data_IF_767839839606
#
_entry.id   IF_767839839606
#
_cell.length_a   1.000
_cell.length_b   1.000
_cell.length_c   1.000
_cell.angle_alpha   90.00
_cell.angle_beta   90.00
_cell.angle_gamma   90.00
#
_symmetry.space_group_name_H-M   'P 1'
#
loop_
_entity.id
_entity.type
_entity.pdbx_description
1 polymer ?
#
# COMPACT_ATOMS: atom_id res chain seq x y z
N UNK A 1 -0.12 3.79 -37.49
CA UNK A 1 0.39 2.34 -36.97
C UNK A 1 -0.15 1.63 -37.65
N UNK A 2 0.87 0.30 -38.19
CA UNK A 2 0.21 -0.63 -38.71
C UNK A 2 1.10 -1.77 -37.45
N UNK A 3 -0.36 -2.32 -36.64
CA UNK A 3 -0.52 -3.52 -35.76
C UNK A 3 0.34 -4.46 -36.32
N UNK A 4 1.03 -5.46 -35.49
CA UNK A 4 1.73 -6.67 -36.01
C UNK A 4 0.49 -7.73 -35.80
N UNK A 5 0.54 -8.11 -37.07
CA UNK A 5 -0.96 -9.37 -37.03
C UNK A 5 -1.33 -10.40 -36.12
N UNK A 6 -0.92 -10.18 -35.19
CA UNK A 6 -0.61 -11.14 -33.79
C UNK A 6 -2.17 -10.94 -33.02
N UNK A 7 -2.51 -11.65 -32.17
CA UNK A 7 -3.73 -10.98 -31.71
C UNK A 7 -3.77 -9.88 -30.48
N UNK A 8 -4.74 -8.90 -30.75
CA UNK A 8 -4.20 -8.00 -29.76
C UNK A 8 -4.95 -8.27 -28.48
N UNK A 9 -3.35 -7.87 -27.49
CA UNK A 9 -3.14 -7.82 -26.14
C UNK A 9 -3.77 -6.41 -25.59
N UNK A 10 -4.30 -6.25 -24.54
CA UNK A 10 -4.65 -5.01 -24.03
C UNK A 10 -3.57 -4.69 -22.83
N UNK A 11 -2.67 -3.22 -23.43
CA UNK A 11 -1.61 -3.16 -22.44
C UNK A 11 -2.04 -3.22 -21.03
N UNK A 12 -0.85 -2.68 -20.04
CA UNK A 12 -1.12 -2.03 -18.48
C UNK A 12 -1.86 -1.01 -18.52
N UNK A 13 -1.39 -0.05 -19.47
CA UNK A 13 -1.70 1.57 -19.74
C UNK A 13 -3.21 1.67 -20.11
N UNK A 14 -3.55 0.65 -21.16
CA UNK A 14 -4.97 0.71 -21.44
C UNK A 14 -5.83 0.16 -20.61
N UNK A 15 -5.37 -0.59 -19.91
CA UNK A 15 -6.17 -1.14 -18.55
C UNK A 15 -6.05 -0.01 -17.56
N UNK A 16 -5.83 0.39 -16.95
CA UNK A 16 -5.44 1.96 -16.12
C UNK A 16 -6.24 3.29 -16.93
N UNK A 17 -6.04 3.29 -18.36
CA UNK A 17 -6.97 4.17 -18.94
C UNK A 17 -8.38 3.40 -19.04
N UNK A 18 -8.87 2.57 -19.02
CA UNK A 18 -10.25 2.09 -19.37
C UNK A 18 -10.78 1.94 -17.85
N UNK A 19 -10.01 2.18 -16.63
CA UNK A 19 -10.13 2.04 -14.88
C UNK A 19 -10.87 3.72 -14.96
N UNK A 20 -9.59 4.29 -15.56
CA UNK A 20 -9.98 6.12 -15.20
C UNK A 20 -10.49 6.85 -15.90
N UNK A 21 -10.53 6.74 -17.34
CA UNK A 21 -11.47 6.95 -18.28
C UNK A 21 -12.76 6.56 -19.34
N UNK A 22 -13.07 5.23 -18.62
CA UNK A 22 -14.29 4.22 -19.00
C UNK A 22 -15.31 4.54 -18.32
N UNK A 23 -16.22 3.97 -18.70
CA UNK A 23 -17.60 4.02 -18.49
C UNK A 23 -17.84 2.80 -17.21
N UNK A 24 -18.68 3.23 -16.27
CA UNK A 24 -19.17 1.63 -15.88
C UNK A 24 -21.25 1.56 -15.37
N UNK A 25 -21.57 0.61 -15.27
CA UNK A 25 -23.19 1.11 -14.49
C UNK A 25 -23.26 0.99 -13.28
N UNK A 26 -24.32 2.09 -12.49
CA UNK A 26 -24.37 2.74 -11.52
C UNK A 26 -25.83 2.77 -11.50
N UNK A 27 -26.12 2.58 -9.99
CA UNK A 27 -27.34 2.83 -9.65
C UNK A 27 -27.66 4.31 -9.26
N UNK A 28 -29.09 4.21 -10.39
CA UNK A 28 -29.83 5.61 -9.89
C UNK A 28 -30.09 5.98 -8.95
N UNK A 29 -30.45 5.27 -8.21
CA UNK A 29 -30.98 5.60 -6.79
C UNK A 29 -30.51 4.89 -5.89
N UNK A 30 -30.85 5.15 -4.20
CA UNK A 30 -31.09 3.93 -3.63
C UNK A 30 -31.69 2.67 -3.49
N UNK A 31 -31.13 1.90 -3.58
CA UNK A 31 -31.74 0.17 -4.34
C UNK A 31 -31.47 -0.41 -2.77
N UNK A 32 -32.14 -1.39 -2.15
CA UNK A 32 -32.71 -1.96 -1.35
C UNK A 32 -32.27 -3.44 -1.64
N UNK A 33 -31.17 -4.54 -1.18
CA UNK A 33 -31.42 -5.87 -1.28
C UNK A 33 -32.42 -6.31 -1.59
N UNK A 34 -32.78 -7.48 -2.73
CA UNK A 34 -33.97 -7.62 -2.80
C UNK A 34 -34.77 -6.96 -4.37
N UNK A 35 -34.39 -6.07 -4.60
CA UNK A 35 -35.02 -5.24 -5.59
C UNK A 35 -34.80 -6.00 -6.96
N UNK A 36 -35.68 -5.99 -7.49
CA UNK A 36 -35.49 -6.03 -9.32
C UNK A 36 -34.87 -5.46 -10.20
N UNK A 37 -33.84 -5.58 -10.73
CA UNK A 37 -33.26 -4.38 -11.07
C UNK A 37 -33.92 -4.16 -12.91
N UNK A 38 -34.35 -2.98 -12.55
CA UNK A 38 -35.10 -2.31 -14.00
C UNK A 38 -34.51 -1.53 -14.79
N UNK A 39 -34.62 -1.05 -16.03
CA UNK A 39 -33.78 0.28 -16.48
C UNK A 39 -33.41 1.31 -15.71
N UNK A 40 -34.38 1.86 -14.73
CA UNK A 40 -34.90 3.12 -13.96
C UNK A 40 -33.39 3.18 -13.01
N UNK A 41 -33.09 1.90 -12.67
CA UNK A 41 -32.00 1.48 -11.95
C UNK A 41 -31.13 1.83 -12.23
N UNK A 42 -30.41 2.01 -13.00
CA UNK A 42 -29.06 1.96 -14.01
C UNK A 42 -28.83 3.32 -15.13
N UNK A 43 -28.01 3.66 -14.34
CA UNK A 43 -27.35 4.57 -15.15
C UNK A 43 -26.01 4.51 -15.86
N UNK A 44 -25.42 5.06 -16.29
CA UNK A 44 -23.90 5.34 -16.79
C UNK A 44 -23.75 6.39 -16.10
N UNK A 45 -21.73 6.25 -15.71
CA UNK A 45 -21.22 7.19 -15.40
C UNK A 45 -19.69 6.85 -15.34
N UNK A 46 -18.85 7.76 -15.55
CA UNK A 46 -17.33 7.57 -15.20
C UNK A 46 -17.01 7.76 -13.86
N UNK A 47 -16.18 7.20 -13.47
CA UNK A 47 -14.98 6.50 -14.33
C UNK A 47 -15.35 4.62 -13.92
N UNK A 48 -14.46 3.76 -15.08
CA UNK A 48 -14.45 2.60 -15.60
C UNK A 48 -14.18 1.37 -14.55
N UNK A 49 -14.42 1.87 -12.77
CA UNK A 49 -14.31 0.85 -11.90
C UNK A 49 -15.41 -0.24 -11.57
N UNK A 50 -16.28 0.25 -12.13
CA UNK A 50 -17.39 -0.99 -12.09
C UNK A 50 -17.61 -2.07 -13.33
N UNK A 51 -18.44 -2.30 -12.97
CA UNK A 51 -19.77 -3.00 -14.89
C UNK A 51 -19.51 -2.03 -15.81
N UNK A 52 -18.42 -2.83 -17.06
CA UNK A 52 -19.02 -2.09 -18.06
C UNK A 52 -20.11 -2.00 -18.76
N UNK A 53 -20.96 -0.79 -19.23
CA UNK A 53 -21.74 -0.47 -20.39
C UNK A 53 -22.33 -1.60 -20.98
N UNK A 54 -21.68 -2.83 -21.36
CA UNK A 54 -21.87 -3.66 -22.32
C UNK A 54 -22.62 -4.68 -21.86
N UNK A 55 -22.35 -5.34 -20.20
CA UNK A 55 -23.17 -6.00 -19.30
C UNK A 55 -24.47 -5.51 -19.13
N UNK A 56 -25.08 -4.03 -19.85
CA UNK A 56 -26.86 -3.52 -19.33
C UNK A 56 -27.63 -4.77 -19.46
N UNK A 57 -27.84 -5.30 -20.30
CA UNK A 57 -29.02 -5.85 -20.97
C UNK A 57 -28.72 -7.26 -19.76
N UNK A 58 -27.64 -7.86 -19.36
CA UNK A 58 -27.56 -9.22 -18.73
C UNK A 58 -27.70 -8.88 -17.22
N UNK A 59 -27.57 -7.51 -16.67
CA UNK A 59 -28.14 -7.11 -15.27
C UNK A 59 -29.46 -6.57 -15.22
N UNK A 60 -30.19 -6.50 -16.12
CA UNK A 60 -31.42 -6.24 -16.61
C UNK A 60 -32.38 -7.52 -15.65
N UNK A 61 -33.32 -7.74 -14.50
CA UNK A 61 -33.89 -8.26 -14.25
C UNK A 61 -33.22 -9.31 -13.16
N UNK A 62 -31.48 -9.19 -12.75
CA UNK A 62 -30.86 -9.46 -12.22
C UNK A 62 -31.95 -9.17 -10.84
N UNK A 63 -31.29 -9.79 -9.59
CA UNK A 63 -32.17 -9.27 -7.97
C UNK A 63 -30.65 -9.50 -7.22
N UNK A 64 -30.67 -8.24 -6.68
CA UNK A 64 -29.68 -7.56 -5.93
C UNK A 64 -29.57 -8.10 -4.97
N UNK A 65 -27.87 -8.56 -4.49
CA UNK A 65 -27.64 -9.60 -2.77
C UNK A 65 -27.51 -8.59 -2.08
N UNK A 66 -27.54 -6.85 -2.13
CA UNK A 66 -26.89 -6.02 -1.50
C UNK A 66 -27.92 -4.96 -1.51
N UNK A 67 -27.61 -4.10 -0.55
CA UNK A 67 -28.11 -2.78 -0.80
C UNK A 67 -27.09 -1.83 -1.27
N UNK A 68 -27.60 -0.65 -2.42
CA UNK A 68 -26.74 -0.06 -2.74
C UNK A 68 -27.50 1.50 -2.68
N UNK A 69 -26.22 2.59 -3.03
CA UNK A 69 -26.75 3.51 -2.61
C UNK A 69 -26.69 4.44 -3.79
N UNK A 70 -27.12 5.55 -4.39
CA UNK A 70 -26.91 5.99 -5.47
C UNK A 70 -25.95 6.75 -5.89
N UNK A 71 -25.12 6.20 -6.86
CA UNK A 71 -24.51 6.33 -7.81
C UNK A 71 -23.02 4.99 -7.54
N UNK A 72 -23.83 4.09 -6.43
CA UNK A 72 -23.02 3.24 -6.69
C UNK A 72 -22.55 2.68 -7.52
N UNK A 73 -21.73 1.57 -7.92
CA UNK A 73 -21.09 0.88 -9.33
C UNK A 73 -21.90 -0.57 -9.05
N UNK A 74 -22.21 -0.89 -10.14
CA UNK A 74 -22.64 -2.74 -10.29
C UNK A 74 -21.15 -3.15 -10.59
N UNK A 75 -21.33 -4.29 -10.53
CA UNK A 75 -19.97 -5.47 -10.25
C UNK A 75 -20.59 -6.63 -11.09
N UNK A 76 -19.46 -7.35 -11.34
CA UNK A 76 -19.55 -8.48 -12.21
C UNK A 76 -20.73 -9.75 -11.23
N UNK A 77 -20.31 -9.73 -9.87
CA UNK A 77 -21.05 -10.41 -8.56
C UNK A 77 -22.54 -10.31 -9.27
N UNK A 78 -23.39 -8.85 -9.32
CA UNK A 78 -24.50 -8.60 -9.03
C UNK A 78 -25.33 -9.45 -10.43
N UNK A 79 -24.55 -9.47 -12.11
CA UNK A 79 -24.82 -10.65 -12.70
C UNK A 79 -25.02 -11.78 -11.78
N UNK A 80 -24.59 -12.55 -11.28
CA UNK A 80 -24.41 -13.97 -11.43
C UNK A 80 -25.69 -14.31 -10.06
N UNK A 81 -26.04 -13.51 -8.86
CA UNK A 81 -27.33 -13.82 -8.38
C UNK A 81 -26.44 -14.61 -7.03
N UNK A 82 -24.75 -14.51 -7.25
CA UNK A 82 -24.07 -15.64 -6.16
C UNK A 82 -24.43 -14.63 -5.49
N UNK A 83 -24.36 -15.27 -4.27
CA UNK A 83 -24.19 -14.71 -2.62
C UNK A 83 -22.69 -14.75 -2.53
N UNK A 84 -21.76 -13.19 -2.18
CA UNK A 84 -20.12 -13.72 -2.13
C UNK A 84 -20.72 -14.26 -0.43
N UNK A 85 -20.34 -15.39 0.06
CA UNK A 85 -19.95 -15.64 0.91
C UNK A 85 -19.10 -15.37 1.58
N UNK A 86 -18.36 -14.82 2.84
CA UNK A 86 -17.45 -14.84 3.13
C UNK A 86 -16.39 -16.44 3.53
N UNK A 87 -15.58 -16.32 2.93
CA UNK A 87 -14.98 -17.52 2.99
C UNK A 87 -13.89 -17.83 4.45
N UNK A 88 -13.48 -18.74 4.98
CA UNK A 88 -12.75 -18.81 5.91
C UNK A 88 -11.24 -19.19 4.70
N UNK A 89 -10.61 -18.35 4.57
CA UNK A 89 -9.04 -18.88 3.85
C UNK A 89 -8.11 -19.30 5.20
N UNK A 90 -7.12 -19.96 5.31
CA UNK A 90 -6.43 -20.28 6.08
C UNK A 90 -4.90 -20.56 5.13
N UNK A 91 -4.29 -19.47 5.21
CA UNK A 91 -2.91 -18.84 4.84
C UNK A 91 -1.87 -19.93 5.33
N UNK A 92 -0.78 -20.85 4.48
CA UNK A 92 0.06 -21.49 4.96
C UNK A 92 1.30 -20.34 5.56
N UNK A 93 0.99 -18.99 5.37
CA UNK A 93 2.16 -18.13 5.87
C UNK A 93 0.87 -16.84 6.23
N UNK A 94 2.05 -16.32 7.94
CA UNK A 94 0.93 -15.10 8.29
C UNK A 94 1.09 -13.52 6.99
N UNK A 95 -0.28 -13.50 7.82
CA UNK A 95 -0.37 -12.42 6.20
C UNK A 95 -1.63 -11.09 7.25
N UNK A 96 -1.61 -10.23 6.38
CA UNK A 96 -1.53 -8.51 7.32
C UNK A 96 -1.91 -7.49 6.40
N UNK A 97 -2.89 -6.49 7.02
CA UNK A 97 -3.44 -5.54 6.47
C UNK A 97 -2.90 -3.97 6.63
N UNK A 98 -2.41 -3.99 5.32
CA UNK A 98 -2.07 -2.29 5.92
C UNK A 98 -3.27 -1.15 6.28
N UNK A 99 -2.98 -0.66 7.83
CA UNK A 99 -3.64 0.26 8.40
C UNK A 99 -3.52 1.89 8.39
N UNK A 100 -4.42 2.61 8.94
CA UNK A 100 -3.97 4.09 9.70
C UNK A 100 -4.28 3.81 11.25
N UNK A 101 -3.67 5.05 12.20
CA UNK A 101 -4.51 5.26 13.52
C UNK A 101 -6.09 5.53 13.77
N UNK A 102 -6.58 5.80 12.65
CA UNK A 102 -7.64 6.39 12.56
C UNK A 102 -8.82 5.18 11.91
N UNK A 103 -8.41 4.44 11.22
CA UNK A 103 -9.50 3.38 10.73
C UNK A 103 -9.14 1.91 11.22
N UNK A 104 -7.68 1.64 12.31
CA UNK A 104 -6.98 0.57 12.63
C UNK A 104 -8.64 -0.15 13.78
N UNK A 105 -9.37 0.52 14.35
CA UNK A 105 -10.50 -0.26 14.96
C UNK A 105 -11.51 -0.59 14.34
N UNK A 106 -11.61 0.21 13.13
CA UNK A 106 -12.47 -0.24 12.35
C UNK A 106 -12.26 -1.75 11.66
N UNK A 107 -10.94 -1.88 11.40
CA UNK A 107 -10.83 -3.39 10.87
C UNK A 107 -10.32 -4.31 12.21
N UNK A 108 -9.94 -4.33 13.12
CA UNK A 108 -9.73 -5.19 14.41
C UNK A 108 -10.87 -5.60 14.26
N UNK A 109 -12.54 -4.66 14.49
CA UNK A 109 -13.28 -5.29 15.18
C UNK A 109 -14.32 -6.40 13.81
N UNK A 110 -13.09 -6.41 12.14
CA UNK A 110 -14.44 -6.98 11.34
C UNK A 110 -13.03 -8.54 10.54
N UNK A 111 -12.33 -8.39 10.95
CA UNK A 111 -11.17 -9.13 10.11
C UNK A 111 -10.31 -9.52 10.98
N UNK A 112 -9.24 -10.84 11.35
CA UNK A 112 -8.82 -11.17 11.81
C UNK A 112 -7.33 -12.06 11.73
N UNK A 113 -6.67 -11.27 10.62
CA UNK A 113 -5.65 -11.17 9.98
C UNK A 113 -4.47 -11.35 11.06
N UNK A 114 -3.10 -11.80 11.04
CA UNK A 114 -2.19 -12.28 11.78
C UNK A 114 -1.30 -11.02 12.29
N UNK A 115 -1.34 -10.04 11.56
CA UNK A 115 -0.75 -8.69 11.73
C UNK A 115 -1.39 -7.56 11.00
N UNK A 116 -1.36 -6.33 11.72
CA UNK A 116 -1.73 -5.23 10.96
C UNK A 116 -0.16 -4.56 10.85
N UNK A 117 -0.53 -4.12 9.82
CA UNK A 117 0.81 -3.09 9.02
C UNK A 117 0.24 -1.27 9.04
N UNK A 118 1.06 -0.75 10.07
CA UNK A 118 0.94 0.46 10.86
C UNK A 118 1.70 1.52 9.42
N UNK A 119 1.10 1.74 8.00
CA UNK A 119 1.53 2.69 7.10
C UNK A 119 1.78 4.01 7.52
N UNK A 120 2.35 4.32 7.81
CA UNK A 120 2.75 6.05 8.47
C UNK A 120 2.59 7.10 7.12
N UNK A 121 2.23 8.50 7.63
CA UNK A 121 2.61 8.95 6.88
C UNK A 121 3.44 10.18 7.87
N UNK A 122 4.09 11.07 7.22
CA UNK A 122 5.15 12.29 7.97
C UNK A 122 4.20 13.17 9.20
N UNK A 123 2.57 12.95 8.84
CA UNK A 123 1.82 13.68 9.65
C UNK A 123 1.14 12.44 10.81
N UNK A 124 1.53 11.21 11.01
CA UNK A 124 0.84 10.78 11.68
C UNK A 124 1.79 10.48 12.47
N UNK A 125 3.36 11.18 12.68
CA UNK A 125 4.25 11.06 13.55
C UNK A 125 4.03 12.32 14.41
N UNK A 126 3.48 12.80 14.86
CA UNK A 126 3.02 13.89 15.35
C UNK A 126 1.86 13.66 16.33
N UNK A 127 1.23 12.84 15.79
CA UNK A 127 0.03 11.91 16.76
C UNK A 127 0.12 11.29 17.80
N UNK A 128 -0.72 11.86 18.91
CA UNK A 128 -0.40 10.80 20.20
C UNK A 128 -1.54 9.75 19.61
N UNK A 129 -0.69 8.67 20.01
CA UNK A 129 -0.89 7.31 19.37
C UNK A 129 -2.14 6.93 20.74
N UNK A 130 -2.50 7.11 21.94
CA UNK A 130 -3.32 6.88 22.54
C UNK A 130 -4.62 7.62 22.60
N UNK A 131 -4.85 8.74 21.71
CA UNK A 131 -5.88 9.15 21.07
C UNK A 131 -6.47 8.00 19.96
N UNK A 132 -6.42 7.02 19.58
CA UNK A 132 -6.67 5.82 18.80
C UNK A 132 -6.39 4.59 19.14
N UNK A 133 -5.84 4.23 20.24
CA UNK A 133 -5.80 3.16 20.30
C UNK A 133 -6.01 3.14 22.15
N UNK A 134 -6.79 1.96 22.44
CA UNK A 134 -7.14 1.50 23.99
C UNK A 134 -7.12 0.68 24.41
N UNK A 135 -6.31 0.06 25.20
CA UNK A 135 -5.96 -1.45 25.94
C UNK A 135 -4.90 -2.42 25.01
N UNK A 136 -5.09 -3.19 25.04
CA UNK A 136 -4.25 -4.40 24.38
C UNK A 136 -4.91 -5.03 23.06
N UNK A 137 -3.94 -5.29 22.28
CA UNK A 137 -4.47 -6.12 21.15
C UNK A 137 -3.58 -7.55 21.06
N UNK A 138 -4.70 -8.47 20.85
CA UNK A 138 -4.24 -9.85 20.33
C UNK A 138 -3.48 -10.51 18.89
N UNK A 139 -3.28 -9.35 18.53
CA UNK A 139 -2.65 -9.78 17.42
C UNK A 139 -1.09 -8.98 17.01
N UNK A 140 -0.32 -9.32 15.78
CA UNK A 140 1.24 -8.84 15.75
C UNK A 140 0.61 -7.79 14.82
N UNK A 141 2.18 -6.61 14.85
CA UNK A 141 2.11 -5.41 13.86
C UNK A 141 3.68 -5.46 13.63
N UNK A 142 3.43 -4.66 12.42
CA UNK A 142 4.52 -3.85 11.87
C UNK A 142 4.40 -2.67 11.12
N UNK A 143 5.72 -1.68 11.22
CA UNK A 143 5.40 -0.64 10.79
C UNK A 143 5.76 -0.43 9.58
N UNK A 144 5.32 0.38 8.39
CA UNK A 144 6.04 0.99 7.24
C UNK A 144 6.03 2.40 7.19
N UNK A 145 7.88 3.26 7.39
CA UNK A 145 7.83 4.32 7.60
C UNK A 145 7.52 4.86 6.44
N UNK A 146 7.29 6.59 6.65
CA UNK A 146 6.87 7.35 5.94
C UNK A 146 7.92 7.25 5.14
N UNK A 147 7.73 7.76 3.48
CA UNK A 147 8.73 7.79 2.22
C UNK A 147 8.86 9.17 2.24
N UNK A 148 8.05 9.91 2.55
CA UNK A 148 7.94 11.71 2.61
C UNK A 148 7.86 11.94 4.11
N UNK A 149 8.77 12.89 4.13
CA UNK A 149 8.96 13.62 5.67
C UNK A 149 7.94 15.51 5.24
N UNK A 150 7.92 16.04 6.24
CA UNK A 150 7.79 17.39 5.84
C UNK A 150 8.63 18.37 4.89
N UNK A 151 8.36 19.04 4.53
CA UNK A 151 8.66 19.79 3.45
C UNK A 151 9.14 19.00 1.83
N UNK A 152 8.10 17.76 1.63
CA UNK A 152 8.00 17.45 0.46
C UNK A 152 9.60 16.06 1.00
N UNK A 153 10.60 16.15 1.83
CA UNK A 153 11.66 15.34 1.66
C UNK A 153 11.73 13.96 1.52
N UNK A 154 12.27 13.46 1.02
CA UNK A 154 12.47 11.83 0.69
C UNK A 154 13.42 11.44 2.08
N UNK A 155 12.95 10.33 2.49
CA UNK A 155 14.21 9.27 3.43
C UNK A 155 15.22 9.13 2.72
N UNK A 156 16.45 9.34 2.90
CA UNK A 156 17.65 8.81 2.46
C UNK A 156 18.56 8.73 2.95
N UNK A 157 19.04 7.66 3.83
CA UNK A 157 19.62 7.20 5.03
C UNK A 157 21.11 7.18 4.10
N UNK A 158 20.89 6.87 2.54
CA UNK A 158 22.27 6.65 1.89
C UNK A 158 22.99 7.99 1.09
N UNK A 159 21.99 8.92 1.40
CA UNK A 159 22.63 10.02 0.75
C UNK A 159 23.73 10.61 0.41
N UNK A 160 24.28 11.14 0.09
CA UNK A 160 25.97 11.47 -0.52
C UNK A 160 26.20 12.98 0.59
N UNK A 161 24.80 13.41 0.75
CA UNK A 161 25.01 14.88 1.30
C UNK A 161 24.43 14.67 3.07
N UNK A 162 25.48 14.66 3.60
CA UNK A 162 25.85 14.28 5.31
C UNK A 162 24.15 15.01 5.70
N UNK A 163 24.12 16.41 5.84
CA UNK A 163 22.99 16.85 6.51
C UNK A 163 22.06 16.55 6.19
N UNK A 164 21.87 15.55 4.73
CA UNK A 164 20.26 15.42 4.75
C UNK A 164 20.54 14.04 5.26
N UNK A 165 21.38 13.19 5.03
CA UNK A 165 21.64 11.94 5.57
C UNK A 165 21.52 11.93 7.24
N UNK A 166 21.78 12.92 7.92
CA UNK A 166 21.16 13.20 9.35
C UNK A 166 20.25 13.39 9.64
N UNK A 167 19.27 14.53 8.71
CA UNK A 167 18.10 14.50 8.81
C UNK A 167 17.57 13.35 8.45
N UNK A 168 17.31 12.29 7.87
CA UNK A 168 17.01 10.92 7.73
C UNK A 168 16.97 9.99 8.56
N UNK A 169 18.72 10.27 8.99
CA UNK A 169 18.89 9.35 10.46
C UNK A 169 18.07 9.96 11.46
N UNK A 170 17.46 11.15 11.92
CA UNK A 170 16.76 11.81 12.99
C UNK A 170 15.47 11.56 12.75
N UNK A 171 14.58 11.41 11.52
CA UNK A 171 13.38 11.12 11.27
C UNK A 171 13.09 9.48 11.47
N UNK A 172 14.28 8.34 10.75
CA UNK A 172 14.37 7.37 11.13
C UNK A 172 14.25 6.98 12.39
N UNK A 173 15.21 7.47 13.10
CA UNK A 173 14.87 7.33 14.94
C UNK A 173 13.52 7.56 15.35
N UNK A 174 12.75 8.55 15.28
CA UNK A 174 11.56 9.31 15.97
C UNK A 174 10.35 7.69 15.34
N UNK A 175 10.76 6.91 14.09
CA UNK A 175 9.55 6.12 13.37
C UNK A 175 10.48 4.66 14.27
N UNK A 176 10.90 4.43 14.62
CA UNK A 176 11.40 4.08 16.07
C UNK A 176 10.82 3.82 16.77
N UNK A 177 11.07 5.19 17.63
CA UNK A 177 10.43 5.36 19.00
C UNK A 177 9.16 5.43 18.98
N UNK A 178 8.23 5.52 18.14
CA UNK A 178 6.86 5.49 17.43
C UNK A 178 6.53 4.34 17.36
N UNK A 179 7.55 3.35 17.18
CA UNK A 179 7.19 1.76 16.88
C UNK A 179 7.26 1.61 18.16
N UNK A 180 8.29 1.44 19.14
CA UNK A 180 8.22 1.28 20.21
C UNK A 180 7.53 1.88 21.40
N UNK A 181 6.82 3.07 21.26
CA UNK A 181 5.42 3.49 21.80
C UNK A 181 4.37 2.45 21.26
N UNK A 182 4.14 2.16 20.05
CA UNK A 182 2.89 0.73 19.79
C UNK A 182 2.88 -0.44 20.41
N UNK A 183 4.39 -0.90 20.41
CA UNK A 183 4.40 -2.01 21.22
C UNK A 183 3.77 -2.48 22.39
N UNK A 184 3.38 -1.16 23.07
CA UNK A 184 2.40 -1.32 24.44
C UNK A 184 1.15 -1.82 24.30
N UNK A 185 0.75 -1.68 23.12
CA UNK A 185 -0.85 -1.88 22.63
C UNK A 185 -0.76 -3.28 21.92
N UNK A 186 0.77 -4.26 21.68
CA UNK A 186 0.72 -5.39 21.25
C UNK A 186 1.36 -6.18 21.78
N UNK A 187 0.99 -6.77 22.60
CA UNK A 187 2.52 -7.46 23.53
C UNK A 187 2.49 -8.74 23.43
N UNK A 188 2.29 -9.17 22.11
CA UNK A 188 2.45 -10.64 21.56
C UNK A 188 3.86 -10.50 20.88
N UNK A 189 3.71 -8.53 20.38
CA UNK A 189 5.38 -8.53 19.06
C UNK A 189 5.68 -8.50 19.94
N UNK A 190 7.32 -9.68 19.56
CA UNK A 190 8.49 -9.35 20.53
C UNK A 190 9.30 -7.87 20.28
N UNK A 191 9.60 -8.35 18.24
CA UNK A 191 10.70 -7.77 18.15
C UNK A 191 9.90 -6.97 16.97
N UNK A 192 9.10 -5.72 16.94
CA UNK A 192 8.22 -5.34 16.14
C UNK A 192 9.33 -4.84 14.46
N UNK A 193 8.93 -5.26 13.35
CA UNK A 193 9.68 -4.90 12.11
C UNK A 193 9.32 -3.73 12.08
N UNK A 194 10.13 -2.55 11.14
CA UNK A 194 10.03 -1.51 10.79
C UNK A 194 9.99 -1.59 9.46
N UNK A 195 8.99 -1.48 7.96
CA UNK A 195 9.56 -1.45 6.32
C UNK A 195 9.66 -0.07 5.99
N UNK A 196 11.10 0.07 5.68
CA UNK A 196 11.71 1.29 4.95
C UNK A 196 11.96 1.31 3.84
N UNK A 197 11.69 2.72 3.12
CA UNK A 197 12.47 3.01 1.95
C UNK A 197 13.62 3.60 2.58
N UNK A 198 15.34 3.30 2.11
CA UNK A 198 16.40 3.27 2.62
C UNK A 198 16.76 4.51 1.79
N UNK A 199 16.21 4.64 0.88
CA UNK A 199 16.81 5.89 -0.06
C UNK A 199 17.93 5.51 -1.11
N UNK A 200 19.05 6.56 -1.51
CA UNK A 200 20.13 6.37 -2.36
C UNK A 200 19.06 6.58 -4.28
N UNK A 201 18.22 7.67 -4.23
CA UNK A 201 18.02 7.97 -5.10
C UNK A 201 18.70 8.66 -6.53
N UNK A 202 18.45 8.84 -7.43
CA UNK A 202 19.24 9.70 -8.70
C UNK A 202 18.04 10.25 -9.64
N UNK A 203 18.71 11.48 -9.98
CA UNK A 203 17.20 11.80 -10.90
C UNK A 203 17.55 11.50 -12.28
N UNK A 204 18.88 11.40 -12.62
CA UNK A 204 19.48 11.80 -14.15
C UNK A 204 19.29 10.18 -14.57
N UNK A 205 20.19 9.87 -14.18
CA UNK A 205 20.84 7.93 -14.57
C UNK A 205 20.63 6.91 -13.20
N UNK A 206 20.80 5.59 -13.18
CA UNK A 206 20.96 5.15 -12.47
C UNK A 206 22.55 5.37 -12.47
N UNK A 207 23.07 4.61 -10.99
CA UNK A 207 24.33 4.96 -10.38
C UNK A 207 25.58 3.28 -10.96
N UNK A 208 26.67 3.90 -11.20
CA UNK A 208 27.43 2.71 -11.62
C UNK A 208 27.84 1.84 -10.68
N UNK A 209 28.12 0.40 -10.72
CA UNK A 209 28.00 -0.16 -9.43
C UNK A 209 29.45 0.31 -8.58
N UNK A 210 30.42 0.86 -9.14
CA UNK A 210 31.27 1.29 -8.29
C UNK A 210 30.92 2.81 -7.10
N UNK A 211 30.06 3.29 -7.40
CA UNK A 211 29.22 4.98 -6.66
C UNK A 211 28.33 4.09 -6.17
N UNK A 212 27.51 2.74 -6.18
CA UNK A 212 26.58 1.93 -5.59
C UNK A 212 26.90 1.72 -4.29
N UNK A 213 28.55 0.97 -4.11
CA UNK A 213 29.10 0.25 -2.88
C UNK A 213 29.64 2.06 -1.83
N UNK A 214 29.18 2.93 -2.54
CA UNK A 214 29.84 4.02 -1.53
C UNK A 214 28.72 4.51 -0.64
N UNK A 215 27.35 4.36 -1.16
CA UNK A 215 26.07 4.33 -0.85
C UNK A 215 25.37 3.58 -0.03
N UNK A 216 26.01 2.24 -0.27
CA UNK A 216 25.99 1.51 1.04
C UNK A 216 26.77 1.56 2.30
N UNK A 217 27.82 1.60 2.12
CA UNK A 217 28.96 2.51 3.12
C UNK A 217 28.37 3.50 4.00
N UNK A 218 27.56 4.80 3.18
CA UNK A 218 26.82 5.57 4.41
C UNK A 218 25.48 4.87 4.52
N UNK A 219 24.92 4.27 4.15
CA UNK A 219 23.94 3.18 5.00
C UNK A 219 24.12 2.65 6.06
N UNK A 220 25.46 2.09 5.92
CA UNK A 220 25.97 1.20 7.32
C UNK A 220 26.19 2.37 8.51
N UNK A 221 26.90 3.53 7.87
CA UNK A 221 27.13 4.05 8.78
C UNK A 221 25.55 5.13 9.68
N UNK A 222 24.66 5.12 8.80
CA UNK A 222 23.55 5.68 8.78
C UNK A 222 22.70 4.30 10.40
N UNK A 223 22.56 3.07 9.85
CA UNK A 223 22.63 2.23 10.93
C UNK A 223 23.55 2.20 12.26
N UNK A 224 24.87 2.24 12.16
CA UNK A 224 25.61 3.04 13.53
C UNK A 224 25.12 3.87 14.04
N UNK A 225 24.21 4.88 13.53
CA UNK A 225 24.12 6.04 14.53
C UNK A 225 22.46 6.10 14.60
N UNK A 226 21.88 5.00 14.51
CA UNK A 226 20.63 4.39 14.90
C UNK A 226 20.33 3.89 16.06
N UNK A 227 19.76 4.13 17.52
CA UNK A 227 19.20 3.58 18.39
C UNK A 227 18.07 2.53 17.79
N UNK A 228 18.41 0.94 17.65
CA UNK A 228 17.23 0.21 16.96
C UNK A 228 17.32 -1.04 18.00
N UNK A 229 17.49 -0.74 19.32
CA UNK A 229 17.29 -1.71 20.34
C UNK A 229 15.95 -1.62 20.83
N UNK A 230 15.17 -3.41 20.65
CA UNK A 230 13.83 -3.86 20.35
C UNK A 230 13.01 -3.66 19.15
N UNK A 231 14.08 -3.24 18.42
CA UNK A 231 12.96 -3.00 17.07
C UNK A 231 13.91 -3.80 16.22
N UNK A 232 13.47 -4.27 14.72
CA UNK A 232 13.89 -4.33 13.65
C UNK A 232 13.84 -3.45 11.88
N UNK A 233 14.78 -2.63 11.61
CA UNK A 233 14.31 -1.99 10.47
C UNK A 233 14.57 -2.90 9.12
N UNK A 234 13.95 -3.01 8.16
CA UNK A 234 14.08 -4.24 7.07
C UNK A 234 14.09 -3.04 5.97
N UNK A 235 14.86 -3.07 5.27
CA UNK A 235 14.88 -2.35 4.03
C UNK A 235 13.95 -2.65 3.03
N UNK A 236 13.06 -1.82 2.73
CA UNK A 236 11.97 -2.09 1.13
C UNK A 236 12.61 -2.31 0.33
N UNK A 237 11.70 -3.34 -0.61
CA UNK A 237 12.43 -3.78 -2.08
C UNK A 237 12.09 -2.49 -3.22
N UNK A 238 13.13 -2.05 -3.70
CA UNK A 238 12.55 -0.94 -4.62
C UNK A 238 12.73 -1.41 -6.46
N UNK A 239 11.65 -0.76 -7.06
CA UNK A 239 11.78 -0.90 -8.68
C UNK A 239 13.16 -0.31 -9.42
N UNK A 240 14.13 -1.08 -9.72
CA UNK A 240 14.70 -0.28 -10.08
C UNK A 240 14.70 0.82 -11.67
N UNK A 241 13.41 1.19 -12.28
CA UNK A 241 12.97 1.66 -13.16
C UNK A 241 12.82 2.99 -12.51
N UNK A 242 12.59 4.46 -13.23
CA UNK A 242 12.10 5.58 -12.46
C UNK A 242 11.07 5.43 -12.96
N UNK A 243 9.83 4.93 -12.22
CA UNK A 243 8.28 5.15 -12.15
C UNK A 243 8.27 5.70 -10.57
N UNK A 244 9.21 5.39 -9.75
CA UNK A 244 8.47 6.28 -8.33
C UNK A 244 8.19 7.93 -8.61
N UNK A 245 7.49 8.20 -7.69
CA UNK A 245 6.77 9.60 -7.94
C UNK A 245 6.48 9.99 -9.24
N UNK A 246 5.95 9.09 -9.90
CA UNK A 246 5.91 9.82 -11.79
C UNK A 246 7.32 9.46 -12.25
N UNK A 247 8.19 8.33 -12.64
CA UNK A 247 8.91 8.00 -12.94
C UNK A 247 9.98 9.00 -13.16
N UNK A 248 10.03 9.74 -12.25
CA UNK A 248 11.32 11.15 -12.17
C UNK A 248 12.53 10.37 -11.42
N UNK A 249 12.89 9.31 -10.54
CA UNK A 249 13.69 8.93 -10.05
C UNK A 249 14.38 7.45 -9.79
N UNK A 250 15.53 7.45 -10.31
CA UNK A 250 15.86 5.89 -10.27
C UNK A 250 16.52 5.41 -8.70
N UNK A 251 16.02 4.59 -8.49
CA UNK A 251 16.31 3.55 -7.06
C UNK A 251 17.27 2.75 -7.64
N UNK A 252 18.53 2.76 -7.08
CA UNK A 252 19.16 1.94 -6.75
C UNK A 252 20.15 1.20 -5.71
N UNK A 253 19.31 1.39 -4.16
CA UNK A 253 19.81 0.24 -3.60
C UNK A 253 18.49 -0.49 -3.18
N UNK A 254 18.93 -1.64 -2.89
CA UNK A 254 17.97 -3.28 -2.74
C UNK A 254 16.71 -3.02 -3.88
N UNK A 255 17.07 -2.80 -4.88
CA UNK A 255 16.63 -3.39 -6.93
C UNK A 255 16.31 -4.57 -6.93
N UNK A 256 16.99 -5.61 -6.38
CA UNK A 256 16.67 -7.02 -6.81
C UNK A 256 16.83 -8.05 -5.27
N UNK A 257 16.72 -9.35 -5.67
CA UNK A 257 16.91 -10.06 -4.22
C UNK A 257 17.80 -10.68 -3.69
N UNK A 258 19.05 -10.83 -4.46
CA UNK A 258 20.37 -11.35 -3.75
C UNK A 258 20.97 -10.11 -3.27
N UNK A 259 20.43 -8.83 -3.26
CA UNK A 259 20.63 -7.75 -2.29
C UNK A 259 20.15 -7.76 -0.88
N UNK A 260 18.71 -8.00 -1.07
CA UNK A 260 17.96 -8.41 -0.20
C UNK A 260 18.16 -9.68 1.08
N UNK A 261 18.74 -10.19 -0.10
CA UNK A 261 19.14 -11.55 0.77
C UNK A 261 20.42 -11.49 1.45
N UNK A 262 21.49 -11.07 0.81
CA UNK A 262 22.48 -10.79 1.30
C UNK A 262 22.54 -9.64 2.92
N UNK A 263 22.11 -8.63 2.91
CA UNK A 263 21.55 -7.44 3.84
C UNK A 263 20.65 -8.16 5.04
N UNK A 264 19.62 -9.52 4.50
CA UNK A 264 19.42 -10.36 6.00
C UNK A 264 19.67 -11.40 6.32
N UNK A 265 20.84 -11.92 5.78
CA UNK A 265 22.13 -12.33 6.32
C UNK A 265 23.11 -12.08 7.37
N UNK A 266 23.19 -10.72 7.08
CA UNK A 266 24.29 -10.04 7.92
C UNK A 266 23.66 -9.14 9.21
#
# INVERSE_FOLDING_TARGET
>A
ALGGGEERHISQGEMINRENLGKSLVATTSLLKGTVLAADNIKVRSPGQGLSPQFYEQLLGCTLQHDLKEEDFFYPSDLKNERIEPQNYVFGRPWGVPVRYHDFQSYINRIQPDLFEFHLSYSDMDIDISDFLEGTYPVDFVVHSPELFSGSRLMDLASPYEAYRLDSVRETQRVIDITRNLKQYFPSTVRPMIVANIGGFTMDAPLSPSVIQSYYQRFEKSLTELDREGVELIPQTMAPFPWHFGGQRYQNLFVNVDEIIKWCGE
#
